data_IF_960633197317
#
_entry.id   IF_960633197317
#
_cell.length_a   1.000
_cell.length_b   1.000
_cell.length_c   1.000
_cell.angle_alpha   90.00
_cell.angle_beta   90.00
_cell.angle_gamma   90.00
#
_symmetry.space_group_name_H-M   'P 1'
#
loop_
_entity.id
_entity.type
_entity.pdbx_description
1 polymer ?
#
# COMPACT_ATOMS: atom_id res chain seq x y z
N UNK A 1 7.04 22.03 -35.32
CA UNK A 1 7.96 20.86 -35.84
C UNK A 1 8.57 20.37 -34.80
N UNK A 2 9.18 21.30 -34.04
CA UNK A 2 9.92 21.08 -33.09
C UNK A 2 10.05 20.55 -31.90
N UNK A 3 9.00 20.88 -31.29
CA UNK A 3 8.51 20.29 -29.81
C UNK A 3 8.29 18.56 -29.99
N UNK A 4 8.00 18.26 -30.56
CA UNK A 4 7.59 16.40 -30.65
C UNK A 4 9.03 16.20 -30.92
N UNK A 5 10.33 16.72 -31.36
CA UNK A 5 11.99 16.41 -31.56
C UNK A 5 12.24 16.12 -30.15
N UNK A 6 11.73 17.07 -29.11
CA UNK A 6 12.10 17.45 -27.80
C UNK A 6 11.95 16.20 -26.70
N UNK A 7 10.55 16.07 -27.04
CA UNK A 7 9.97 15.29 -26.46
C UNK A 7 10.52 13.59 -26.96
N UNK A 8 11.37 13.27 -27.72
CA UNK A 8 11.95 11.89 -28.23
C UNK A 8 12.99 12.42 -28.33
N UNK A 9 13.89 13.50 -27.53
CA UNK A 9 15.12 13.07 -27.00
C UNK A 9 15.06 13.61 -25.56
N UNK A 10 14.72 13.32 -24.71
CA UNK A 10 14.61 13.20 -23.66
C UNK A 10 14.58 11.54 -23.07
N UNK A 11 13.43 11.42 -23.88
CA UNK A 11 13.14 9.78 -23.94
C UNK A 11 14.00 8.66 -24.45
N UNK A 12 15.15 8.82 -24.79
CA UNK A 12 16.04 8.22 -25.42
C UNK A 12 17.28 8.14 -23.93
N UNK A 13 17.44 9.16 -22.97
CA UNK A 13 17.86 8.71 -22.08
C UNK A 13 17.41 7.94 -20.93
N UNK A 14 16.64 7.00 -20.86
CA UNK A 14 15.60 6.42 -20.02
C UNK A 14 16.17 4.52 -20.57
N UNK A 15 16.54 4.40 -21.90
CA UNK A 15 16.74 3.37 -22.49
C UNK A 15 18.32 2.98 -22.34
N UNK A 16 19.16 2.72 -21.06
CA UNK A 16 20.37 1.93 -21.26
C UNK A 16 20.45 0.42 -21.14
N UNK A 17 20.25 -0.26 -21.81
CA UNK A 17 20.62 -1.96 -21.34
C UNK A 17 21.64 -1.94 -20.44
N UNK A 18 22.35 -2.66 -19.47
CA UNK A 18 23.05 -3.38 -18.90
C UNK A 18 23.80 -2.20 -18.37
N UNK A 19 22.90 -1.90 -17.35
CA UNK A 19 23.93 -0.75 -15.91
C UNK A 19 23.49 -1.98 -14.52
N UNK A 20 24.24 -2.22 -13.59
CA UNK A 20 24.56 -2.51 -12.79
C UNK A 20 23.47 -1.68 -11.82
N UNK A 21 22.40 -2.21 -10.75
CA UNK A 21 21.90 -1.11 -9.37
C UNK A 21 22.35 0.28 -9.80
N UNK A 22 21.97 1.10 -10.27
CA UNK A 22 21.80 2.46 -9.04
C UNK A 22 20.25 3.50 -9.58
N UNK A 23 19.22 2.88 -8.70
CA UNK A 23 18.35 3.21 -8.00
C UNK A 23 18.59 3.51 -7.03
N UNK A 24 18.79 5.27 -6.60
CA UNK A 24 19.11 5.77 -5.30
C UNK A 24 17.62 6.23 -4.31
N UNK A 25 17.40 4.83 -4.49
CA UNK A 25 15.81 4.46 -3.23
C UNK A 25 16.60 5.34 -2.07
N UNK A 26 15.84 6.40 -1.66
CA UNK A 26 16.46 6.65 -0.11
C UNK A 26 15.37 5.33 0.89
N UNK A 27 15.72 4.31 1.32
CA UNK A 27 14.94 3.88 2.27
C UNK A 27 14.63 4.36 3.44
N UNK A 28 13.55 4.65 4.23
CA UNK A 28 13.33 5.23 5.83
C UNK A 28 14.00 4.39 6.71
N UNK A 29 13.74 2.97 6.37
CA UNK A 29 14.64 1.88 7.32
C UNK A 29 15.08 0.37 6.38
N UNK A 30 15.70 -0.26 7.22
CA UNK A 30 15.93 -1.26 6.40
C UNK A 30 14.98 -2.48 5.81
N UNK A 31 13.80 -2.54 6.08
CA UNK A 31 12.41 -3.65 6.82
C UNK A 31 12.29 -2.94 4.82
N UNK A 32 11.95 -1.56 4.73
CA UNK A 32 11.42 -1.33 3.49
C UNK A 32 12.44 -1.54 2.22
N UNK A 33 13.44 -1.38 2.26
CA UNK A 33 14.89 -1.63 1.50
C UNK A 33 14.64 -3.32 1.29
N UNK A 34 14.36 -4.65 2.73
CA UNK A 34 14.38 -5.80 2.72
C UNK A 34 12.76 -5.88 1.67
N UNK A 35 11.89 -5.34 2.12
CA UNK A 35 10.29 -5.88 1.22
C UNK A 35 10.61 -5.41 -0.35
N UNK A 36 11.21 -3.91 -0.56
CA UNK A 36 11.36 -3.78 -1.98
C UNK A 36 12.40 -4.79 -2.74
N UNK A 37 13.39 -5.04 -2.14
CA UNK A 37 14.80 -6.21 -2.42
C UNK A 37 14.08 -7.66 -2.92
N UNK A 38 12.60 -8.34 -1.77
CA UNK A 38 12.09 -9.38 -2.17
C UNK A 38 11.29 -9.05 -3.10
N UNK A 39 10.63 -8.02 -3.36
CA UNK A 39 9.63 -7.97 -4.32
C UNK A 39 10.23 -8.20 -5.64
N UNK A 40 11.40 -7.88 -5.76
CA UNK A 40 12.18 -7.06 -6.89
C UNK A 40 12.81 -8.44 -7.39
N UNK A 41 13.23 -9.40 -6.69
CA UNK A 41 13.66 -10.59 -6.98
C UNK A 41 12.68 -11.59 -7.71
N UNK A 42 11.65 -11.51 -6.65
CA UNK A 42 10.49 -12.29 -6.97
C UNK A 42 9.68 -11.90 -8.48
N UNK A 43 9.82 -10.58 -8.50
CA UNK A 43 8.96 -10.23 -10.26
C UNK A 43 10.34 -10.53 -11.15
N UNK A 44 11.71 -10.43 -10.41
CA UNK A 44 12.72 -10.28 -11.69
C UNK A 44 12.43 -12.03 -12.06
N UNK A 45 11.88 -12.76 -10.88
CA UNK A 45 12.18 -14.91 -11.54
C UNK A 45 10.94 -14.97 -12.22
N UNK A 46 9.82 -14.05 -11.94
CA UNK A 46 8.62 -14.11 -12.93
C UNK A 46 8.59 -13.41 -14.06
N UNK A 47 9.49 -12.96 -14.71
CA UNK A 47 9.49 -11.72 -15.92
C UNK A 47 7.84 -10.51 -15.39
N UNK A 48 7.37 -10.30 -13.98
CA UNK A 48 6.57 -9.08 -14.14
C UNK A 48 7.61 -7.53 -14.26
N UNK A 49 6.55 -7.06 -14.57
CA UNK A 49 7.13 -5.52 -14.39
C UNK A 49 6.88 -5.19 -12.98
N UNK A 50 7.88 -3.84 -12.65
CA UNK A 50 7.53 -3.52 -11.20
C UNK A 50 7.98 -1.91 -11.29
N UNK A 51 7.01 -1.02 -10.53
CA UNK A 51 6.80 0.12 -10.26
C UNK A 51 6.51 0.48 -8.94
N UNK A 52 7.49 1.05 -8.56
CA UNK A 52 8.01 2.15 -7.33
C UNK A 52 6.70 3.64 -7.50
N UNK A 53 5.74 3.82 -6.12
CA UNK A 53 5.21 4.54 -6.18
C UNK A 53 5.35 5.61 -5.22
N UNK A 54 4.50 6.99 -4.81
CA UNK A 54 4.02 7.63 -3.53
C UNK A 54 5.44 7.99 -3.05
N UNK A 55 5.65 8.16 -1.73
CA UNK A 55 6.72 8.67 -1.14
C UNK A 55 7.96 7.66 -1.01
N UNK A 56 8.19 6.87 -1.38
CA UNK A 56 9.58 6.64 -1.50
C UNK A 56 10.34 6.72 -2.98
N UNK A 57 9.38 6.73 -3.67
CA UNK A 57 9.54 7.00 -5.05
C UNK A 57 9.99 8.49 -5.55
N UNK A 58 9.39 8.99 -4.41
CA UNK A 58 9.51 10.77 -4.16
C UNK A 58 10.83 10.86 -3.16
N UNK A 59 11.20 9.63 -2.64
CA UNK A 59 12.39 10.12 -1.85
C UNK A 59 12.05 10.99 -0.53
N UNK A 60 10.44 10.89 0.09
CA UNK A 60 10.16 11.85 1.06
C UNK A 60 8.72 11.13 2.19
N UNK A 61 9.72 9.59 2.01
CA UNK A 61 9.24 8.34 2.64
C UNK A 61 9.72 8.70 3.97
N UNK A 62 8.71 8.88 4.75
CA UNK A 62 8.86 8.43 6.61
C UNK A 62 9.39 7.06 7.16
N UNK A 63 9.61 6.48 8.19
CA UNK A 63 9.68 5.38 8.63
C UNK A 63 8.25 4.37 8.67
N UNK A 64 7.14 5.14 9.21
CA UNK A 64 5.91 4.73 8.55
C UNK A 64 5.15 4.64 7.55
N UNK A 65 5.68 5.29 6.55
CA UNK A 65 5.22 5.48 4.94
C UNK A 65 5.05 3.87 4.39
N UNK A 66 3.80 3.93 3.51
CA UNK A 66 3.23 2.84 3.17
C UNK A 66 4.44 2.98 1.59
N UNK A 67 4.01 1.45 1.03
CA UNK A 67 4.87 1.14 0.08
C UNK A 67 4.29 1.15 -0.84
N UNK A 68 3.91 1.90 -1.88
CA UNK A 68 2.82 1.83 -3.64
C UNK A 68 3.55 0.78 -4.60
N UNK A 69 3.42 0.08 -4.94
CA UNK A 69 3.58 -0.53 -5.97
C UNK A 69 2.38 -0.93 -7.39
N UNK A 70 3.12 -0.86 -8.43
CA UNK A 70 2.28 -1.19 -9.03
C UNK A 70 2.74 -2.59 -9.93
N UNK A 71 2.20 -3.58 -10.39
CA UNK A 71 2.98 -5.12 -10.58
C UNK A 71 2.06 -5.17 -12.13
N UNK A 72 3.23 -5.83 -13.01
CA UNK A 72 2.46 -5.64 -14.81
C UNK A 72 2.91 -7.00 -14.81
N UNK A 73 1.91 -7.99 -15.41
CA UNK A 73 1.94 -9.61 -15.96
C UNK A 73 1.39 -10.57 -15.96
N UNK A 74 1.22 -11.42 -16.64
CA UNK A 74 0.17 -12.10 -16.25
C UNK A 74 0.51 -13.01 -14.86
N UNK A 75 -0.42 -13.03 -14.14
CA UNK A 75 -0.50 -13.20 -12.52
C UNK A 75 -1.60 -14.12 -11.91
N UNK A 76 -1.39 -15.58 -12.28
CA UNK A 76 -2.44 -16.16 -11.45
C UNK A 76 -2.37 -16.79 -9.95
N UNK A 77 -2.88 -17.74 -9.28
CA UNK A 77 -3.62 -17.96 -8.24
C UNK A 77 -1.97 -18.03 -7.29
N UNK A 78 -1.18 -18.80 -8.08
CA UNK A 78 0.42 -19.02 -7.27
C UNK A 78 0.80 -17.96 -7.15
N UNK A 79 1.24 -16.58 -8.15
CA UNK A 79 1.56 -15.91 -8.40
C UNK A 79 1.36 -15.10 -7.28
N UNK A 80 0.20 -14.50 -6.85
CA UNK A 80 -0.82 -13.85 -5.84
C UNK A 80 -0.34 -14.33 -4.72
N UNK A 81 -0.39 -16.01 -4.71
CA UNK A 81 -0.47 -16.69 -2.98
C UNK A 81 1.25 -16.68 -2.79
N UNK A 82 2.01 -16.58 -3.50
CA UNK A 82 3.62 -15.76 -3.47
C UNK A 82 3.72 -14.67 -3.19
N UNK A 83 3.19 -13.92 -3.88
CA UNK A 83 3.54 -12.66 -4.31
C UNK A 83 3.05 -11.69 -2.07
N UNK A 84 2.22 -12.13 -1.99
CA UNK A 84 1.36 -11.93 -0.34
C UNK A 84 2.45 -12.74 0.75
N UNK A 85 3.33 -13.48 0.60
CA UNK A 85 3.92 -14.15 1.84
C UNK A 85 5.25 -14.22 1.41
N UNK A 86 6.04 -13.64 0.24
CA UNK A 86 7.61 -13.74 -0.37
C UNK A 86 8.31 -12.73 1.25
N UNK A 87 7.63 -12.37 1.76
CA UNK A 87 8.03 -10.94 2.77
C UNK A 87 8.12 -12.26 3.73
N UNK A 88 6.97 -12.59 3.99
CA UNK A 88 5.98 -12.92 5.63
C UNK A 88 5.25 -13.11 4.88
N UNK A 89 4.16 -13.76 6.04
CA UNK A 89 2.82 -13.74 6.33
C UNK A 89 2.55 -12.38 7.15
N UNK A 90 1.38 -11.17 6.35
CA UNK A 90 0.93 -9.74 6.52
C UNK A 90 0.06 -10.46 7.85
N UNK A 91 0.10 -9.97 8.82
CA UNK A 91 -1.05 -9.51 9.62
C UNK A 91 -2.08 -9.14 9.66
N UNK A 92 -2.08 -8.09 8.54
CA UNK A 92 -3.87 -7.55 7.60
C UNK A 92 -3.27 -8.22 6.61
N UNK A 93 -4.39 -8.22 6.18
CA UNK A 93 -4.96 -8.07 4.33
C UNK A 93 -6.26 -7.65 3.87
N UNK A 94 -6.52 -7.06 2.66
CA UNK A 94 -7.48 -5.80 2.46
C UNK A 94 -7.73 -5.81 1.13
N UNK A 95 -8.71 -5.50 1.20
CA UNK A 95 -8.92 -4.54 -0.52
C UNK A 95 -9.21 -3.17 -0.59
N UNK A 96 -8.86 -2.06 -1.05
CA UNK A 96 -9.72 -0.91 -0.84
C UNK A 96 -10.69 -1.09 -2.09
N UNK A 97 -11.76 -0.10 -1.48
CA UNK A 97 -13.14 0.06 -1.99
C UNK A 97 -13.17 1.17 -2.62
N UNK A 98 -11.67 2.03 -2.60
CA UNK A 98 -11.48 3.79 -3.38
C UNK A 98 -10.63 4.24 -3.35
N UNK A 99 -9.18 4.17 -4.18
CA UNK A 99 -9.94 3.63 -5.68
C UNK A 99 -9.72 1.91 -5.40
N UNK A 100 -10.44 0.97 -5.65
CA UNK A 100 -11.15 -0.20 -5.81
C UNK A 100 -10.15 -1.31 -6.44
N UNK A 101 -9.81 -2.52 -6.01
CA UNK A 101 -9.27 -3.37 -6.03
C UNK A 101 -7.26 -3.34 -5.76
N UNK A 102 -6.82 -2.27 -4.68
CA UNK A 102 -5.97 -2.63 -4.56
C UNK A 102 -5.60 -3.32 -3.38
N UNK A 103 -4.67 -4.32 -3.22
CA UNK A 103 -4.24 -5.09 -1.86
C UNK A 103 -3.24 -4.45 -1.23
N UNK A 104 -3.98 -4.39 0.11
CA UNK A 104 -3.22 -3.93 1.68
C UNK A 104 -2.97 -4.96 2.26
N UNK A 105 -1.21 -4.81 2.23
CA UNK A 105 -0.39 -5.83 2.63
C UNK A 105 0.18 -4.99 4.22
N UNK A 106 -0.22 -5.48 5.89
CA UNK A 106 0.15 -5.29 6.74
C UNK A 106 0.99 -6.25 7.42
N UNK A 107 2.27 -6.44 7.51
CA UNK A 107 3.36 -6.78 8.48
C UNK A 107 3.49 -6.53 9.61
N UNK A 108 4.08 -7.51 10.64
CA UNK A 108 3.99 -7.20 12.14
C UNK A 108 5.51 -6.04 12.22
N UNK A 109 6.16 -6.04 11.55
CA UNK A 109 7.54 -4.64 11.59
C UNK A 109 6.83 -3.24 11.03
N UNK A 110 5.35 -3.02 10.67
CA UNK A 110 4.82 -1.96 10.23
C UNK A 110 5.17 -1.71 8.55
N UNK A 111 5.66 -2.56 7.71
CA UNK A 111 5.64 -2.48 6.72
C UNK A 111 4.33 -2.60 6.03
N UNK A 112 3.77 -1.37 5.41
CA UNK A 112 2.63 -1.65 5.05
C UNK A 112 2.85 -1.64 3.72
N UNK A 113 2.03 -1.99 2.45
CA UNK A 113 2.36 -2.01 0.86
C UNK A 113 0.93 -1.90 0.34
N UNK A 114 0.83 -1.29 -0.56
CA UNK A 114 -0.57 -0.88 -1.71
C UNK A 114 -0.07 -1.61 -2.78
N UNK A 115 -0.47 -2.58 -3.33
CA UNK A 115 0.37 -3.49 -4.26
C UNK A 115 -1.57 -3.39 -5.49
N UNK A 116 -0.92 -2.97 -6.38
CA UNK A 116 -1.58 -2.78 -7.56
C UNK A 116 -1.36 -3.46 -8.45
N UNK A 117 -2.04 -4.82 -9.18
CA UNK A 117 -1.79 -5.80 -10.18
C UNK A 117 -2.44 -5.36 -11.17
N UNK A 118 -2.15 -4.92 -12.20
CA UNK A 118 -2.62 -4.82 -13.82
C UNK A 118 -2.13 -5.52 -14.41
N UNK A 119 -2.49 -5.77 -15.99
CA UNK A 119 -2.33 -6.18 -17.08
C UNK A 119 -1.59 -4.65 -17.97
N UNK A 120 -1.72 -3.90 -17.38
CA UNK A 120 -1.56 -2.47 -18.20
C UNK A 120 -1.55 -1.09 -16.94
N UNK A 121 -0.60 -0.08 -17.69
CA UNK A 121 -0.94 1.49 -17.14
C UNK A 121 -1.12 2.32 -18.00
N UNK A 122 -1.15 3.67 -17.77
CA UNK A 122 -1.13 4.84 -18.42
C UNK A 122 0.22 5.11 -18.01
N UNK A 123 0.23 6.43 -18.98
CA UNK A 123 1.51 7.81 -19.06
C UNK A 123 1.06 8.03 -17.67
N UNK A 124 0.36 8.47 -17.04
CA UNK A 124 -0.15 9.46 -15.73
C UNK A 124 0.19 8.94 -15.01
N UNK A 125 0.53 7.56 -14.85
CA UNK A 125 0.78 6.20 -13.78
C UNK A 125 2.55 6.34 -13.54
N UNK A 126 2.99 6.93 -14.39
CA UNK A 126 4.53 6.62 -14.88
C UNK A 126 4.85 8.00 -13.91
N UNK A 127 4.41 9.23 -13.89
CA UNK A 127 4.13 10.32 -13.30
C UNK A 127 4.91 10.17 -11.61
N UNK A 128 5.74 11.05 -11.20
CA UNK A 128 6.38 10.53 -9.82
C UNK A 128 6.79 9.09 -9.58
N UNK A 129 6.72 8.05 -10.63
CA UNK A 129 7.63 6.76 -10.02
C UNK A 129 8.70 6.28 -10.35
N UNK A 130 9.30 5.39 -10.22
CA UNK A 130 10.54 4.65 -10.20
C UNK A 130 10.24 3.44 -10.99
N UNK A 131 10.50 3.13 -12.16
CA UNK A 131 10.26 1.82 -12.88
C UNK A 131 11.43 1.12 -12.87
N UNK A 132 11.30 -0.06 -12.01
CA UNK A 132 12.84 -0.91 -10.99
C UNK A 132 12.67 -2.13 -12.09
N UNK A 133 11.23 -2.80 -12.91
CA UNK A 133 11.08 -3.73 -13.57
C UNK A 133 10.51 -3.65 -15.30
N UNK A 134 11.21 -3.76 -16.28
CA UNK A 134 10.14 -3.41 -17.27
C UNK A 134 10.17 -4.94 -18.53
N UNK A 135 9.21 -5.50 -18.29
CA UNK A 135 9.30 -6.94 -18.86
C UNK A 135 7.96 -6.84 -19.80
N UNK A 136 7.13 -6.27 -19.27
CA UNK A 136 5.70 -5.98 -20.07
C UNK A 136 5.70 -5.32 -21.33
N UNK A 137 5.25 -5.36 -22.39
CA UNK A 137 5.16 -4.52 -23.33
C UNK A 137 4.11 -3.36 -23.10
N UNK A 138 3.05 -3.84 -22.34
CA UNK A 138 1.51 -3.00 -22.41
C UNK A 138 2.13 -1.84 -21.05
N UNK A 139 3.19 -1.05 -21.30
CA UNK A 139 3.36 0.45 -20.18
C UNK A 139 2.86 1.43 -20.86
N UNK A 140 2.05 1.18 -22.14
CA UNK A 140 1.36 2.02 -22.40
C UNK A 140 0.09 1.61 -23.38
N UNK A 141 -0.81 1.93 -22.93
CA UNK A 141 -1.94 0.95 -23.68
C UNK A 141 -3.49 2.24 -22.72
N UNK A 142 -3.94 2.60 -23.92
CA UNK A 142 -5.27 3.81 -23.76
C UNK A 142 -5.77 4.17 -22.46
N UNK A 143 -6.79 5.30 -22.58
CA UNK A 143 -7.22 5.42 -21.13
C UNK A 143 -8.26 4.53 -20.71
N UNK A 144 -8.54 3.44 -21.10
CA UNK A 144 -9.28 2.37 -20.78
C UNK A 144 -8.94 1.04 -20.36
N UNK A 145 -8.65 1.08 -19.11
CA UNK A 145 -7.66 0.09 -18.80
C UNK A 145 -8.94 -1.16 -17.51
N UNK A 146 -9.56 -2.06 -18.03
CA UNK A 146 -9.93 -2.98 -17.30
C UNK A 146 -8.37 -3.37 -16.14
N UNK A 147 -8.71 -2.83 -14.46
CA UNK A 147 -8.01 -3.74 -14.11
C UNK A 147 -8.45 -5.58 -13.61
N UNK A 148 -7.13 -6.34 -13.73
CA UNK A 148 -7.82 -7.54 -13.41
C UNK A 148 -8.37 -8.02 -12.04
N UNK A 149 -9.84 -6.83 -12.17
CA UNK A 149 -10.53 -6.88 -11.08
C UNK A 149 -11.51 -7.86 -10.56
N UNK A 150 -11.66 -8.92 -11.35
CA UNK A 150 -12.35 -10.40 -10.93
C UNK A 150 -11.56 -11.50 -10.41
N UNK A 151 -10.55 -11.29 -10.19
CA UNK A 151 -9.29 -12.24 -10.07
C UNK A 151 -9.06 -12.31 -8.44
N UNK A 152 -8.45 -10.71 -7.68
CA UNK A 152 -8.15 -10.66 -6.59
C UNK A 152 -9.71 -10.67 -5.55
N UNK A 153 -10.70 -10.24 -5.92
CA UNK A 153 -12.06 -10.24 -5.29
C UNK A 153 -12.07 -12.10 -5.19
N UNK A 154 -12.26 -12.94 -6.03
CA UNK A 154 -11.91 -14.34 -5.54
C UNK A 154 -11.33 -15.01 -4.49
N UNK A 155 -10.10 -14.06 -4.53
CA UNK A 155 -8.90 -14.61 -3.70
C UNK A 155 -8.74 -13.82 -2.36
N UNK A 156 -9.31 -12.95 -1.79
CA UNK A 156 -9.33 -12.40 -0.96
C UNK A 156 -10.76 -12.65 -0.09
N UNK A 157 -10.81 -13.16 0.65
CA UNK A 157 -12.60 -13.16 1.63
C UNK A 157 -12.91 -11.65 1.54
N UNK A 158 -14.12 -10.98 1.74
CA UNK A 158 -14.37 -9.90 2.12
C UNK A 158 -14.64 -9.88 3.56
N UNK A 159 -13.70 -8.32 3.92
CA UNK A 159 -13.38 -9.25 5.66
C UNK A 159 -14.77 -7.96 6.49
N UNK A 160 -15.11 -8.36 7.48
CA UNK A 160 -15.90 -7.95 8.06
C UNK A 160 -16.09 -6.35 8.44
N UNK A 161 -16.88 -5.48 9.14
CA UNK A 161 -16.72 -4.29 8.72
C UNK A 161 -16.38 -3.55 10.02
N UNK A 162 -16.20 -4.41 11.25
CA UNK A 162 -14.82 -3.52 12.08
C UNK A 162 -13.67 -4.15 11.82
N UNK A 163 -13.35 -5.17 10.93
CA UNK A 163 -12.32 -5.67 10.10
C UNK A 163 -11.53 -4.24 9.39
N UNK A 164 -12.24 -3.88 8.51
CA UNK A 164 -11.93 -2.60 7.44
C UNK A 164 -12.45 -1.46 8.87
N UNK A 165 -12.53 -1.04 9.55
CA UNK A 165 -12.48 -0.17 10.74
C UNK A 165 -11.38 -0.02 11.41
N UNK A 166 -10.62 -1.43 11.82
CA UNK A 166 -9.28 -1.39 12.26
C UNK A 166 -8.34 -1.14 11.10
N UNK A 167 -8.22 -1.62 10.09
CA UNK A 167 -7.30 -0.27 8.70
C UNK A 167 -7.15 0.81 8.99
N UNK A 168 -8.65 1.28 9.07
CA UNK A 168 -8.79 2.52 9.12
C UNK A 168 -8.08 3.23 10.12
N UNK A 169 -8.59 2.24 11.45
CA UNK A 169 -7.89 2.77 12.33
C UNK A 169 -5.63 3.21 12.72
N UNK A 170 -5.45 1.58 11.57
CA UNK A 170 -3.91 1.50 11.46
C UNK A 170 -4.01 2.93 10.58
N UNK A 171 -4.48 3.09 9.61
CA UNK A 171 -4.22 3.69 8.49
C UNK A 171 -3.95 5.70 9.40
N UNK A 172 -4.74 5.66 9.98
CA UNK A 172 -4.94 7.40 10.75
C UNK A 172 -4.04 6.94 11.44
N UNK A 173 -3.19 6.30 12.11
CA UNK A 173 -2.35 6.53 13.43
C UNK A 173 -0.96 6.58 12.81
N UNK A 174 -1.15 5.26 11.30
CA UNK A 174 0.72 5.79 10.34
C UNK A 174 0.56 7.27 10.05
N UNK A 175 -0.87 7.77 9.45
CA UNK A 175 -0.68 9.11 9.09
C UNK A 175 -0.65 10.40 10.13
N UNK A 176 -0.92 9.63 11.26
CA UNK A 176 -0.24 10.57 12.34
C UNK A 176 1.04 10.73 12.44
N UNK A 177 1.53 9.68 13.04
CA UNK A 177 2.85 9.51 12.99
C UNK A 177 4.24 9.86 12.27
N UNK A 178 3.59 10.31 10.96
CA UNK A 178 4.18 10.65 9.61
C UNK A 178 3.48 12.45 9.56
N UNK A 179 3.34 13.02 10.80
CA UNK A 179 3.10 14.38 10.86
C UNK A 179 2.39 14.88 9.53
N UNK A 180 1.23 13.74 9.41
CA UNK A 180 0.29 14.61 8.30
C UNK A 180 -1.21 14.36 8.97
N UNK A 181 -1.27 15.31 10.04
CA UNK A 181 -1.97 15.55 11.46
C UNK A 181 -3.85 15.64 10.97
N UNK A 182 -3.88 16.58 9.72
CA UNK A 182 -5.40 16.94 9.08
C UNK A 182 -6.19 15.62 8.65
N UNK A 183 -4.72 14.79 7.65
CA UNK A 183 -5.25 13.37 7.10
C UNK A 183 -5.61 12.85 8.23
N UNK A 184 -4.76 12.53 9.68
CA UNK A 184 -5.33 11.32 10.86
C UNK A 184 -6.36 11.84 11.27
N UNK A 185 -7.05 13.02 11.36
CA UNK A 185 -8.31 13.39 12.01
C UNK A 185 -9.64 13.27 11.13
N UNK A 186 -9.19 13.52 9.87
CA UNK A 186 -10.63 13.33 8.60
C UNK A 186 -10.87 12.18 8.70
N UNK A 187 -9.76 11.27 9.05
CA UNK A 187 -9.53 9.49 9.05
C UNK A 187 -10.38 8.99 10.49
N UNK A 188 -10.39 10.04 11.66
CA UNK A 188 -10.61 9.94 12.82
C UNK A 188 -12.22 9.71 12.65
N UNK A 189 -13.09 10.80 11.68
CA UNK A 189 -14.08 11.32 11.84
C UNK A 189 -14.62 10.28 10.88
N UNK A 190 -14.38 9.11 9.88
CA UNK A 190 -14.57 8.00 9.22
C UNK A 190 -14.72 6.90 9.86
N UNK A 191 -13.68 7.25 11.33
CA UNK A 191 -13.46 5.80 11.87
C UNK A 191 -15.10 6.28 12.72
N UNK A 192 -14.93 6.97 13.44
CA UNK A 192 -16.42 7.52 13.97
C UNK A 192 -17.27 7.28 14.00
N UNK A 193 -18.29 7.64 12.62
CA UNK A 193 -19.07 7.40 11.65
C UNK A 193 -19.26 6.00 11.43
N UNK A 194 -18.13 5.38 10.76
CA UNK A 194 -17.98 3.81 10.69
C UNK A 194 -18.54 2.65 12.39
N UNK A 195 -18.31 3.24 13.25
CA UNK A 195 -18.49 2.75 14.59
C UNK A 195 -20.33 2.72 14.76
N UNK A 196 -20.71 3.42 14.64
CA UNK A 196 -22.06 2.88 14.30
C UNK A 196 -22.52 2.09 13.43
N UNK A 197 -22.22 1.77 12.30
CA UNK A 197 -22.30 0.68 11.65
C UNK A 197 -21.73 -0.67 12.53
N UNK A 198 -21.15 -0.37 13.49
CA UNK A 198 -21.25 -1.29 14.43
C UNK A 198 -21.76 -1.56 15.47
N UNK A 199 -22.76 -0.93 15.73
CA UNK A 199 -23.74 -0.03 16.96
C UNK A 199 -22.66 -0.39 18.40
N UNK A 200 -21.71 0.60 17.77
CA UNK A 200 -20.88 0.94 18.56
C UNK A 200 -20.94 2.73 19.41
N UNK A 201 -22.18 2.97 19.80
CA UNK A 201 -22.21 4.44 19.71
C UNK A 201 -22.30 5.10 21.35
N UNK A 202 -21.04 4.76 22.09
CA UNK A 202 -21.60 4.87 23.69
C UNK A 202 -20.05 5.68 24.08
N UNK A 203 -19.36 6.08 22.86
CA UNK A 203 -18.28 6.44 23.48
C UNK A 203 -18.17 8.58 23.63
N UNK A 204 -17.54 8.59 24.39
CA UNK A 204 -17.14 9.97 24.73
C UNK A 204 -15.74 10.50 24.27
N UNK A 205 -15.54 11.44 23.64
CA UNK A 205 -14.40 11.68 22.90
C UNK A 205 -13.96 12.92 23.44
N UNK A 206 -12.14 13.22 23.59
CA UNK A 206 -11.31 14.47 24.49
C UNK A 206 -11.19 15.46 23.47
N UNK A 207 -11.22 14.37 22.19
CA UNK A 207 -10.39 15.36 20.98
C UNK A 207 -9.18 15.25 21.09
N UNK A 208 -8.59 14.29 21.62
CA UNK A 208 -7.11 13.91 21.68
C UNK A 208 -6.84 13.04 20.78
N UNK A 209 -6.09 13.24 19.50
CA UNK A 209 -6.14 12.11 18.60
C UNK A 209 -5.49 10.35 19.07
N UNK A 210 -4.67 10.65 20.23
CA UNK A 210 -4.07 9.45 20.43
C UNK A 210 -4.93 8.68 21.65
N UNK A 211 -5.67 9.86 22.35
CA UNK A 211 -6.62 9.38 23.17
C UNK A 211 -7.94 8.53 22.79
N UNK A 212 -8.33 9.29 22.03
CA UNK A 212 -9.56 8.94 21.22
C UNK A 212 -8.98 7.29 20.05
N UNK A 213 -8.07 7.69 19.66
CA UNK A 213 -7.75 6.61 18.68
C UNK A 213 -7.93 5.22 19.27
N UNK A 214 -6.66 5.44 20.76
CA UNK A 214 -6.61 3.79 21.36
C UNK A 214 -8.15 3.32 21.54
N UNK A 215 -8.37 4.55 22.17
CA UNK A 215 -9.92 4.23 23.22
C UNK A 215 -10.68 3.45 22.05
N UNK A 216 -11.10 3.65 20.74
CA UNK A 216 -11.84 3.28 19.97
C UNK A 216 -11.38 2.01 19.83
N UNK A 217 -9.96 1.30 19.70
CA UNK A 217 -9.30 0.79 19.24
C UNK A 217 -9.63 -0.31 20.19
N UNK A 218 -9.40 -0.41 21.56
CA UNK A 218 -9.89 -1.06 22.99
C UNK A 218 -11.20 -1.57 23.05
N UNK A 219 -11.89 -0.33 22.82
CA UNK A 219 -13.40 -0.83 22.34
C UNK A 219 -13.33 -1.79 21.46
N UNK A 220 -13.23 -1.60 20.16
CA UNK A 220 -13.25 -3.09 19.32
C UNK A 220 -12.70 -4.54 19.75
N UNK A 221 -11.54 -4.49 20.05
CA UNK A 221 -11.01 -5.49 20.76
C UNK A 221 -11.32 -6.20 21.65
N UNK A 222 -12.32 -5.53 22.66
CA UNK A 222 -13.54 -6.09 23.96
C UNK A 222 -14.62 -6.29 23.00
N UNK A 223 -14.81 -5.86 21.84
CA UNK A 223 -16.57 -6.19 21.57
C UNK A 223 -16.43 -7.67 20.53
N UNK A 224 -15.19 -7.76 19.86
CA UNK A 224 -14.85 -8.40 18.78
C UNK A 224 -13.60 -9.15 18.94
N UNK A 225 -12.97 -9.37 19.85
CA UNK A 225 -12.08 -10.32 19.87
C UNK A 225 -11.13 -10.18 19.06
N UNK A 226 -9.89 -9.55 18.69
CA UNK A 226 -9.64 -9.35 17.99
C UNK A 226 -7.83 -9.57 18.12
N UNK A 227 -7.11 -10.55 17.17
CA UNK A 227 -6.26 -11.35 16.93
C UNK A 227 -5.06 -11.01 17.39
N UNK A 228 -4.50 -11.47 18.05
CA UNK A 228 -3.39 -11.33 19.17
C UNK A 228 -2.42 -10.40 18.51
N UNK A 229 -2.26 -11.10 16.94
CA UNK A 229 -1.01 -10.31 15.95
C UNK A 229 -1.24 -9.11 15.43
N UNK A 230 -2.92 -8.71 15.13
CA UNK A 230 -3.50 -7.54 15.01
C UNK A 230 -2.88 -6.19 16.71
N UNK A 231 -3.40 -7.36 17.52
CA UNK A 231 -3.18 -6.26 19.26
C UNK A 231 -2.03 -6.07 19.30
N UNK A 232 -0.91 -6.77 18.76
CA UNK A 232 0.95 -6.78 18.90
C UNK A 232 1.08 -5.56 18.04
N UNK A 233 0.53 -5.57 16.82
CA UNK A 233 0.34 -4.68 16.02
C UNK A 233 0.33 -3.41 15.87
N UNK A 234 -1.07 -3.29 16.55
CA UNK A 234 -1.29 -2.15 17.53
C UNK A 234 -0.70 -0.99 18.85
N UNK A 235 -0.48 -2.20 19.03
CA UNK A 235 0.31 -1.50 20.63
C UNK A 235 1.55 -1.36 20.04
N UNK A 236 2.19 -1.86 19.21
CA UNK A 236 3.33 -1.13 18.75
C UNK A 236 3.18 0.01 18.32
N UNK A 237 2.49 0.03 17.54
CA UNK A 237 1.92 1.53 16.92
C UNK A 237 1.85 2.68 17.76
N UNK A 238 0.59 2.07 19.07
CA UNK A 238 0.19 3.26 19.99
C UNK A 238 1.65 4.07 20.70
N UNK A 239 2.72 2.79 20.70
CA UNK A 239 4.00 2.96 22.40
C UNK A 239 5.06 4.14 21.03
N UNK A 240 4.11 4.82 20.08
CA UNK A 240 5.43 5.46 19.30
C UNK A 240 4.32 7.02 19.19
N UNK A 241 3.22 7.02 19.56
CA UNK A 241 2.84 8.78 20.15
C UNK A 241 3.89 9.45 21.26
#
# INVERSE_FOLDING_TARGET
MDEVRKIGTQFKNYFKENILFNFEITYPTQEHKNYIEAIYKFCKSNRLSLILKGSLAKGTATKFSDIDLIILGEVDNFIIDDLITIYGNPVMTNLTENPKDILILVHNNNITVDLDIRNAISEDDLKDSLVLLKYSTNFIVDKNLSKNRAFLLNYILEKPNWYKTLRLIHRAVIKYLSNKIDTSYNLLEEIKENLFSLHINDLEYNNNFEDDIQYIFNRINAEFEVDDKINALFNNLFSKF
#
